data_IF_122604683679
#
_entry.id   IF_122604683679
#
_cell.length_a   1.000
_cell.length_b   1.000
_cell.length_c   1.000
_cell.angle_alpha   90.00
_cell.angle_beta   90.00
_cell.angle_gamma   90.00
#
_symmetry.space_group_name_H-M   'P 1'
#
loop_
_entity.id
_entity.type
_entity.pdbx_description
1 polymer ?
#
# COMPACT_ATOMS: atom_id res chain seq x y z
N UNK A 1 -1.65 22.81 45.39
CA UNK A 1 -1.44 23.31 44.08
C UNK A 1 -0.68 22.35 43.05
N UNK A 2 0.94 22.02 43.49
CA UNK A 2 1.38 21.54 42.29
C UNK A 2 1.47 20.62 41.45
N UNK A 3 0.37 19.67 42.60
CA UNK A 3 0.20 18.28 41.77
C UNK A 3 -1.21 18.36 40.65
N UNK A 4 -1.92 18.95 41.24
CA UNK A 4 -3.52 19.31 40.19
C UNK A 4 -2.50 20.13 38.84
N UNK A 5 -2.08 20.96 38.84
CA UNK A 5 -1.47 21.28 37.69
C UNK A 5 -0.70 20.75 36.92
N UNK A 6 0.38 19.41 37.20
CA UNK A 6 1.07 18.66 36.89
C UNK A 6 -0.12 17.65 36.42
N UNK A 7 -1.29 17.19 37.03
CA UNK A 7 -2.14 16.39 36.59
C UNK A 7 -2.86 17.17 35.65
N UNK A 8 -2.68 18.33 35.22
CA UNK A 8 -3.86 18.84 34.14
C UNK A 8 -2.79 19.19 32.79
N UNK A 9 -1.71 19.47 33.06
CA UNK A 9 -0.82 19.85 31.94
C UNK A 9 -0.65 17.62 31.22
N UNK A 10 -0.33 16.93 32.33
CA UNK A 10 0.18 15.23 31.72
C UNK A 10 -1.41 14.95 30.78
N UNK A 11 -2.31 15.33 31.65
CA UNK A 11 -3.60 14.93 30.49
C UNK A 11 -3.92 16.00 29.02
N UNK A 12 -3.36 17.60 29.56
CA UNK A 12 -3.89 18.14 28.04
C UNK A 12 -2.51 17.23 26.94
N UNK A 13 -1.24 16.78 27.69
CA UNK A 13 -0.72 16.55 26.50
C UNK A 13 -0.87 15.03 25.95
N UNK A 14 -1.89 14.35 27.02
CA UNK A 14 -2.12 12.88 26.55
C UNK A 14 -3.07 13.05 25.37
N UNK A 15 -4.11 14.10 25.60
CA UNK A 15 -4.91 14.22 24.65
C UNK A 15 -4.63 15.36 23.41
N UNK A 16 -3.09 15.63 23.26
CA UNK A 16 -2.82 16.34 22.52
C UNK A 16 -1.61 15.13 21.24
N UNK A 17 -1.41 14.44 22.17
CA UNK A 17 -0.58 13.26 21.26
C UNK A 17 -1.81 12.49 20.78
N UNK A 18 -2.83 12.14 21.46
CA UNK A 18 -3.69 11.53 20.72
C UNK A 18 -4.44 12.05 19.28
N UNK A 19 -4.55 13.48 19.60
CA UNK A 19 -5.18 13.97 18.77
C UNK A 19 -4.36 13.61 17.29
N UNK A 20 -3.22 14.26 17.13
CA UNK A 20 -1.52 14.09 16.16
C UNK A 20 -1.91 12.71 15.95
N UNK A 21 -2.04 11.53 16.48
CA UNK A 21 -1.92 10.18 16.21
C UNK A 21 -3.20 9.82 15.65
N UNK A 22 -4.03 10.28 15.65
CA UNK A 22 -5.51 10.16 14.90
C UNK A 22 -5.79 10.56 13.69
N UNK A 23 -5.17 12.29 13.49
CA UNK A 23 -4.58 12.80 12.57
C UNK A 23 -3.65 11.96 11.28
N UNK A 24 -2.88 11.24 12.25
CA UNK A 24 -1.54 10.51 11.60
C UNK A 24 -2.09 9.00 10.65
N UNK A 25 -3.05 8.61 11.63
CA UNK A 25 -3.52 7.90 11.08
C UNK A 25 -4.81 8.04 10.10
N UNK A 26 -5.26 9.43 9.58
CA UNK A 26 -6.26 9.64 8.43
C UNK A 26 -5.66 9.96 7.61
N UNK A 27 -4.09 9.94 7.46
CA UNK A 27 -3.11 11.08 6.50
C UNK A 27 -2.66 9.56 5.76
N UNK A 28 -2.47 8.95 6.94
CA UNK A 28 -1.92 7.82 6.12
C UNK A 28 -2.66 6.29 5.12
N UNK A 29 -4.27 6.37 5.98
CA UNK A 29 -5.17 5.92 5.59
C UNK A 29 -5.35 6.64 3.13
N UNK A 30 -5.76 8.50 3.56
CA UNK A 30 -5.25 9.02 2.70
C UNK A 30 -3.59 8.80 1.27
N UNK A 31 -2.96 8.28 2.29
CA UNK A 31 -1.69 7.92 1.40
C UNK A 31 -1.77 6.43 0.96
N UNK A 32 -2.34 5.70 1.63
CA UNK A 32 -2.45 4.13 0.99
C UNK A 32 -3.52 4.40 -0.51
N UNK A 33 -4.41 4.92 -0.48
CA UNK A 33 -5.68 5.80 -1.40
C UNK A 33 -4.74 6.00 -2.46
N UNK A 34 -3.80 7.30 -2.10
CA UNK A 34 -3.06 7.35 -3.26
C UNK A 34 -1.81 6.23 -3.94
N UNK A 35 -1.10 5.45 -3.24
CA UNK A 35 -0.73 4.19 -3.73
C UNK A 35 -1.31 3.71 -4.29
N UNK A 36 -2.72 2.76 -4.16
CA UNK A 36 -3.66 2.27 -4.78
C UNK A 36 -3.60 2.49 -6.40
N UNK A 37 -3.70 4.49 -6.17
CA UNK A 37 -4.42 4.86 -7.46
C UNK A 37 -3.11 4.58 -8.76
N UNK A 38 -1.61 5.23 -7.87
CA UNK A 38 -0.57 4.92 -8.58
C UNK A 38 -0.24 3.63 -9.47
N UNK A 39 -0.78 2.56 -8.07
CA UNK A 39 -0.02 1.23 -9.11
C UNK A 39 -1.10 0.78 -10.00
N UNK A 40 -2.59 1.18 -9.80
CA UNK A 40 -3.27 1.17 -10.95
C UNK A 40 -3.02 2.13 -12.70
N UNK A 41 -2.38 3.29 -12.32
CA UNK A 41 -1.85 4.21 -13.53
C UNK A 41 -0.31 3.26 -13.71
N UNK A 42 0.36 3.05 -13.11
CA UNK A 42 1.26 2.22 -13.19
C UNK A 42 0.88 0.96 -14.29
N UNK A 43 -0.11 0.00 -14.15
CA UNK A 43 -0.54 -0.94 -14.96
C UNK A 43 -0.98 -0.47 -16.03
N UNK A 44 -1.70 0.58 -16.10
CA UNK A 44 -2.64 1.19 -17.26
C UNK A 44 -1.58 2.07 -17.82
N UNK A 45 -0.64 2.49 -17.74
CA UNK A 45 0.67 3.39 -18.62
C UNK A 45 1.34 1.86 -19.39
N UNK A 46 2.00 1.17 -18.33
CA UNK A 46 2.37 -0.02 -19.00
C UNK A 46 1.59 -0.92 -19.96
N UNK A 47 0.67 -0.89 -19.77
CA UNK A 47 -0.13 -1.98 -20.92
C UNK A 47 -0.95 -0.64 -22.14
N UNK A 48 -0.78 0.83 -21.65
CA UNK A 48 -1.02 1.63 -23.09
C UNK A 48 0.47 1.27 -24.06
N UNK A 49 1.29 1.23 -23.19
CA UNK A 49 2.83 1.81 -24.03
C UNK A 49 2.86 0.74 -24.63
N UNK A 50 2.07 -0.96 -23.93
CA UNK A 50 1.90 -2.18 -25.01
C UNK A 50 1.58 -2.23 -25.90
N UNK A 51 0.64 -1.37 -26.39
CA UNK A 51 -0.51 -1.12 -27.59
C UNK A 51 -2.00 -1.30 -27.29
N UNK A 52 -1.87 -1.42 -26.28
CA UNK A 52 -3.48 -1.43 -25.66
C UNK A 52 -4.11 -0.40 -25.28
N UNK A 53 -5.34 -0.31 -26.11
CA UNK A 53 -5.67 1.55 -26.22
C UNK A 53 -6.76 1.70 -25.28
N UNK A 54 -7.56 0.14 -24.45
CA UNK A 54 -8.35 0.22 -23.50
C UNK A 54 -7.79 0.55 -22.23
N UNK A 55 -6.83 0.60 -21.87
CA UNK A 55 -5.86 0.59 -20.84
C UNK A 55 -5.25 2.06 -20.88
N UNK A 56 -4.90 2.87 -22.48
CA UNK A 56 -4.70 3.82 -22.21
C UNK A 56 -5.94 5.30 -22.24
N UNK A 57 -6.98 4.41 -22.76
CA UNK A 57 -8.20 5.29 -22.03
C UNK A 57 -8.46 5.56 -20.63
N UNK A 58 -8.17 4.59 -19.83
CA UNK A 58 -7.83 4.59 -18.79
C UNK A 58 -6.49 5.40 -17.72
N UNK A 59 -5.91 5.98 -18.53
CA UNK A 59 -4.40 7.15 -18.34
C UNK A 59 -4.73 7.95 -17.41
N UNK A 60 -5.63 8.86 -18.60
CA UNK A 60 -6.05 10.31 -18.00
C UNK A 60 -7.33 10.28 -16.94
N UNK A 61 -8.15 9.53 -16.70
CA UNK A 61 -8.63 9.71 -15.55
C UNK A 61 -8.02 8.94 -14.16
N UNK A 62 -6.86 8.23 -14.32
CA UNK A 62 -5.72 8.09 -13.29
C UNK A 62 -5.25 9.40 -12.80
N UNK A 63 -4.37 9.69 -13.72
CA UNK A 63 -3.77 11.02 -13.35
C UNK A 63 -4.50 12.15 -13.02
N UNK A 64 -5.50 12.75 -13.14
CA UNK A 64 -6.67 13.59 -12.31
C UNK A 64 -6.91 13.36 -10.82
N UNK A 65 -7.12 12.23 -10.91
CA UNK A 65 -7.37 11.12 -9.65
C UNK A 65 -6.43 11.63 -8.68
N UNK A 66 -4.75 11.12 -9.07
CA UNK A 66 -4.04 11.47 -8.57
C UNK A 66 -3.42 13.11 -8.28
N UNK A 67 -3.63 13.84 -8.90
CA UNK A 67 -3.27 15.24 -8.67
C UNK A 67 -4.49 15.76 -7.10
N UNK A 68 -5.47 15.30 -7.77
CA UNK A 68 -6.96 15.52 -6.61
C UNK A 68 -6.39 15.15 -5.27
N UNK A 69 -5.84 13.51 -4.99
CA UNK A 69 -5.10 13.02 -4.13
C UNK A 69 -4.52 13.95 -3.58
N UNK A 70 -3.35 14.32 -4.60
CA UNK A 70 -1.92 14.76 -3.66
C UNK A 70 -2.51 16.20 -3.15
N UNK A 71 -3.25 17.14 -3.82
CA UNK A 71 -3.78 18.37 -2.89
C UNK A 71 -4.80 18.40 -2.09
N UNK A 72 -5.45 17.03 -1.39
CA UNK A 72 -5.84 16.85 -0.39
C UNK A 72 -5.06 16.50 0.71
N UNK A 73 -3.76 15.50 0.52
CA UNK A 73 -2.84 15.29 1.05
C UNK A 73 -2.26 16.15 1.58
N UNK A 74 -2.20 17.33 0.63
CA UNK A 74 -1.06 18.79 0.97
C UNK A 74 -1.39 19.70 2.55
N UNK A 75 -3.33 19.69 1.74
CA UNK A 75 -3.76 20.29 3.29
C UNK A 75 -4.20 19.34 4.48
N UNK A 76 -4.00 18.22 4.26
CA UNK A 76 -3.89 17.41 5.53
C UNK A 76 -2.97 17.66 6.20
N UNK A 77 -1.55 17.79 5.79
CA UNK A 77 -0.47 17.69 6.17
C UNK A 77 -0.12 18.80 7.01
N UNK A 78 -0.74 20.05 6.73
CA UNK A 78 -0.89 21.45 7.15
C UNK A 78 -1.34 21.50 8.77
N UNK A 79 -2.43 20.35 8.99
CA UNK A 79 -1.91 20.28 10.23
C UNK A 79 -1.45 19.01 11.19
N UNK A 80 -0.37 18.69 10.75
CA UNK A 80 0.47 17.75 11.41
C UNK A 80 1.95 18.50 11.33
N UNK A 81 2.07 19.41 10.97
CA UNK A 81 3.70 20.03 11.16
C UNK A 81 4.47 19.59 12.06
N UNK A 82 3.98 18.81 13.48
CA UNK A 82 5.17 18.16 14.03
C UNK A 82 5.13 16.74 13.84
N UNK A 83 4.55 15.75 12.82
CA UNK A 83 4.94 14.63 12.43
C UNK A 83 5.26 15.01 10.36
N UNK A 84 4.41 15.49 9.83
CA UNK A 84 5.18 15.62 8.60
C UNK A 84 6.48 16.01 7.98
N UNK A 85 7.04 15.11 7.14
CA UNK A 85 7.97 15.21 6.82
C UNK A 85 8.25 16.01 5.12
N UNK A 86 7.87 17.35 5.66
CA UNK A 86 8.05 18.47 4.31
C UNK A 86 8.90 17.70 3.09
N UNK A 87 10.33 17.37 3.13
CA UNK A 87 11.40 16.71 2.47
C UNK A 87 10.89 16.07 1.66
N UNK A 88 10.25 14.54 2.07
CA UNK A 88 9.76 13.50 1.87
C UNK A 88 8.50 13.95 0.82
N UNK A 89 7.82 14.46 1.00
CA UNK A 89 6.39 15.21 0.13
C UNK A 89 6.86 15.61 -1.08
N UNK A 90 7.95 16.66 -0.83
CA UNK A 90 8.51 17.21 -2.45
C UNK A 90 9.32 16.17 -2.90
N UNK A 91 9.78 15.22 -2.58
CA UNK A 91 10.61 14.04 -3.06
C UNK A 91 9.03 13.40 -4.35
N UNK A 92 8.51 12.93 -3.68
CA UNK A 92 6.97 12.25 -3.80
C UNK A 92 6.54 13.21 -4.71
N UNK A 93 6.00 14.30 -4.66
CA UNK A 93 5.72 15.25 -6.01
C UNK A 93 6.68 15.52 -7.16
N UNK A 94 8.23 15.70 -7.10
CA UNK A 94 9.16 15.61 -7.89
C UNK A 94 8.96 14.01 -8.66
N UNK A 95 8.58 12.99 -8.00
CA UNK A 95 8.67 11.51 -8.62
C UNK A 95 7.81 12.10 -9.68
N UNK A 96 6.63 12.53 -8.86
CA UNK A 96 4.65 11.88 -9.82
C UNK A 96 5.11 13.11 -10.88
N UNK A 97 5.63 14.65 -10.85
CA UNK A 97 6.13 15.08 -11.97
C UNK A 97 6.53 14.35 -13.39
N UNK A 98 7.81 13.84 -13.05
CA UNK A 98 8.49 12.50 -13.61
C UNK A 98 7.58 11.80 -14.72
N UNK A 99 6.79 11.01 -13.71
CA UNK A 99 6.09 10.48 -14.30
C UNK A 99 4.90 10.61 -15.46
N UNK A 100 4.63 11.94 -15.00
CA UNK A 100 2.62 12.36 -15.21
C UNK A 100 3.33 12.84 -16.66
N UNK A 101 4.54 13.48 -16.78
CA UNK A 101 4.69 14.14 -17.76
C UNK A 101 5.43 13.85 -19.30
N UNK A 102 6.26 12.96 -18.87
CA UNK A 102 6.97 11.57 -19.86
C UNK A 102 6.70 10.55 -20.06
N UNK A 103 5.39 9.80 -19.44
CA UNK A 103 5.56 8.18 -19.64
C UNK A 103 5.15 8.18 -20.67
N UNK A 104 4.31 8.81 -21.32
CA UNK A 104 4.39 8.62 -22.88
C UNK A 104 5.38 8.18 -24.14
N UNK A 105 6.76 8.67 -23.49
CA UNK A 105 7.70 8.55 -23.80
C UNK A 105 8.72 7.44 -23.79
N UNK A 106 8.34 6.91 -22.51
CA UNK A 106 9.14 5.46 -21.91
C UNK A 106 8.96 4.37 -22.58
N UNK A 107 10.00 3.95 -22.67
CA UNK A 107 9.93 2.20 -22.38
C UNK A 107 9.37 1.43 -21.46
N UNK A 108 8.24 0.33 -21.56
CA UNK A 108 7.52 -0.37 -20.84
C UNK A 108 8.20 -0.36 -19.78
N UNK A 109 9.58 -1.21 -19.70
CA UNK A 109 10.59 -1.59 -18.12
C UNK A 109 11.07 0.05 -17.49
N UNK A 110 11.36 1.14 -18.20
CA UNK A 110 11.33 2.69 -17.59
C UNK A 110 10.10 2.80 -16.93
N UNK A 111 9.46 2.58 -17.39
CA UNK A 111 7.77 3.68 -16.76
C UNK A 111 7.53 2.90 -15.84
N UNK A 112 7.53 1.36 -15.65
CA UNK A 112 7.71 0.92 -14.66
C UNK A 112 8.44 0.70 -13.43
N UNK A 113 9.93 1.17 -13.52
CA UNK A 113 10.57 1.76 -12.72
C UNK A 113 10.46 2.87 -12.13
N UNK A 114 10.05 3.60 -13.32
CA UNK A 114 9.36 5.44 -12.60
C UNK A 114 8.71 5.31 -11.76
N UNK A 115 7.34 4.82 -11.73
CA UNK A 115 5.96 4.26 -10.72
C UNK A 115 6.44 3.23 -9.75
N UNK A 116 7.63 2.73 -9.58
CA UNK A 116 7.63 1.72 -8.79
C UNK A 116 8.78 2.28 -7.48
N UNK A 117 9.27 3.35 -8.14
CA UNK A 117 10.16 4.46 -7.61
C UNK A 117 9.26 5.37 -6.50
N UNK A 118 8.37 6.07 -7.30
CA UNK A 118 7.20 7.03 -6.69
C UNK A 118 6.52 5.93 -5.69
N UNK A 119 6.05 5.05 -5.84
CA UNK A 119 5.10 4.22 -4.93
C UNK A 119 6.03 3.84 -3.48
N UNK A 120 7.31 3.15 -3.99
CA UNK A 120 8.03 3.21 -2.39
C UNK A 120 8.70 4.58 -1.64
N UNK A 121 9.08 5.77 -2.41
CA UNK A 121 8.71 6.91 -1.31
C UNK A 121 7.91 7.38 -1.14
N UNK A 122 6.36 6.82 -1.09
CA UNK A 122 5.16 7.14 -0.62
C UNK A 122 5.02 5.65 0.74
N UNK A 123 5.37 4.26 0.18
CA UNK A 123 5.34 3.57 1.74
C UNK A 123 6.23 3.92 2.44
N UNK A 124 7.16 4.00 2.30
CA UNK A 124 8.62 4.77 3.13
C UNK A 124 7.92 6.00 4.08
N UNK A 125 7.51 7.08 3.13
CA UNK A 125 6.55 8.09 4.27
C UNK A 125 5.47 7.44 4.93
N UNK A 126 4.99 6.55 4.28
CA UNK A 126 3.63 5.76 5.35
C UNK A 126 4.31 5.37 6.81
N UNK A 127 5.49 4.31 6.42
CA UNK A 127 6.14 3.83 7.21
C UNK A 127 6.88 5.22 8.60
N UNK A 128 7.47 5.74 7.93
CA UNK A 128 7.96 6.98 9.31
C UNK A 128 6.83 7.45 9.73
N UNK A 129 5.67 7.75 9.11
CA UNK A 129 4.60 8.48 9.67
C UNK A 129 3.72 7.59 10.90
N UNK A 130 3.53 5.96 10.85
CA UNK A 130 3.12 5.11 11.25
C UNK A 130 4.07 4.66 12.69
N UNK A 131 4.99 4.71 12.64
CA UNK A 131 6.40 4.59 13.70
C UNK A 131 6.52 6.08 14.40
N UNK A 132 6.21 6.99 13.99
CA UNK A 132 6.19 8.82 14.63
C UNK A 132 5.08 8.44 15.63
N UNK A 133 3.76 7.98 14.81
CA UNK A 133 2.38 8.10 15.51
C UNK A 133 2.92 7.34 17.09
N UNK A 134 3.17 5.87 16.67
CA UNK A 134 3.56 4.65 17.48
C UNK A 134 4.31 5.49 18.58
N UNK A 135 5.29 6.14 18.79
CA UNK A 135 5.90 6.63 19.39
C UNK A 135 5.16 7.82 20.97
N UNK A 136 3.99 8.22 20.27
CA UNK A 136 3.46 9.50 20.93
C UNK A 136 2.78 8.75 22.37
N UNK A 137 2.56 7.52 22.24
CA UNK A 137 1.89 6.90 23.51
C UNK A 137 2.24 5.42 23.70
N UNK A 138 2.46 4.95 24.81
CA UNK A 138 2.86 3.84 25.52
C UNK A 138 1.77 2.57 24.75
N UNK A 139 1.98 1.82 23.74
CA UNK A 139 1.01 1.11 23.20
C UNK A 139 1.43 -0.35 23.36
N UNK A 140 0.04 -0.93 23.88
CA UNK A 140 0.25 -2.85 24.27
C UNK A 140 1.00 -3.64 23.01
N UNK A 141 1.83 -4.67 23.36
CA UNK A 141 2.50 -5.26 22.58
C UNK A 141 1.37 -5.86 21.19
N UNK A 142 0.56 -6.28 21.53
CA UNK A 142 -0.71 -6.66 20.38
C UNK A 142 -0.39 -5.72 19.38
N UNK A 143 -1.18 -4.26 19.94
CA UNK A 143 -0.79 -2.84 19.14
C UNK A 143 -0.01 -3.06 17.92
N UNK A 144 1.14 -2.67 18.74
CA UNK A 144 2.66 -2.59 17.77
C UNK A 144 2.68 -3.58 16.86
N UNK A 145 2.51 -4.90 17.10
CA UNK A 145 2.64 -6.20 16.20
C UNK A 145 1.62 -6.02 14.90
N UNK A 146 0.44 -5.27 15.30
CA UNK A 146 -0.69 -4.65 14.62
C UNK A 146 -0.37 -3.30 13.47
N UNK A 147 0.35 -2.33 14.11
CA UNK A 147 1.07 -1.45 13.75
C UNK A 147 2.09 -1.55 12.43
N UNK A 148 3.08 -2.63 13.06
CA UNK A 148 4.05 -3.47 12.09
C UNK A 148 3.68 -3.72 11.26
N UNK A 149 2.64 -4.65 11.06
CA UNK A 149 2.22 -5.61 10.05
C UNK A 149 1.25 -4.68 8.93
N UNK A 150 0.62 -3.75 9.45
CA UNK A 150 -0.01 -2.55 8.30
C UNK A 150 0.93 -1.71 7.75
N UNK A 151 2.27 -1.27 8.48
CA UNK A 151 2.53 -0.08 8.00
C UNK A 151 3.60 -0.76 7.19
N UNK A 152 4.47 -1.79 7.71
CA UNK A 152 5.62 -2.61 7.26
C UNK A 152 5.38 -3.61 6.16
N UNK A 153 4.54 -4.75 6.66
CA UNK A 153 4.73 -6.19 6.13
C UNK A 153 3.63 -6.30 4.58
N UNK A 154 2.42 -5.80 5.22
CA UNK A 154 1.51 -6.04 4.19
C UNK A 154 1.55 -5.21 2.86
N UNK A 155 1.51 -3.40 3.02
CA UNK A 155 2.09 -2.48 2.11
C UNK A 155 3.06 -3.21 0.84
N UNK A 156 4.40 -3.43 1.60
CA UNK A 156 5.38 -3.99 0.84
C UNK A 156 4.47 -5.14 -0.12
N UNK A 157 4.09 -6.44 0.58
CA UNK A 157 3.49 -7.36 0.19
C UNK A 157 2.26 -6.89 -1.29
N UNK A 158 1.70 -5.93 -0.93
CA UNK A 158 0.46 -5.39 -1.98
C UNK A 158 1.18 -4.57 -2.86
N UNK A 159 2.23 -4.16 -2.65
CA UNK A 159 3.34 -3.34 -3.76
C UNK A 159 3.98 -4.52 -4.68
N UNK A 160 4.25 -5.81 -4.23
CA UNK A 160 5.08 -7.45 -5.31
C UNK A 160 3.62 -7.27 -6.15
N UNK A 161 2.50 -7.59 -5.30
CA UNK A 161 1.35 -8.36 -6.37
C UNK A 161 1.26 -7.19 -7.48
N UNK A 162 1.47 -5.46 -7.35
CA UNK A 162 1.05 -4.44 -7.78
C UNK A 162 1.99 -4.37 -9.02
N UNK A 163 3.40 -4.61 -8.84
CA UNK A 163 4.59 -4.91 -10.07
C UNK A 163 4.22 -6.03 -10.94
N UNK A 164 3.68 -7.38 -10.07
CA UNK A 164 3.73 -8.40 -10.87
C UNK A 164 2.45 -8.19 -11.70
N UNK A 165 1.49 -6.90 -11.54
CA UNK A 165 -0.04 -7.06 -12.17
C UNK A 165 0.81 -6.37 -13.09
N UNK A 166 1.14 -5.06 -12.63
CA UNK A 166 1.85 -4.21 -14.16
C UNK A 166 2.41 -4.93 -15.30
N UNK A 167 3.80 -5.48 -14.93
CA UNK A 167 4.60 -6.16 -15.96
C UNK A 167 4.02 -7.35 -16.62
N UNK A 168 3.09 -8.20 -15.88
CA UNK A 168 2.17 -9.19 -16.34
C UNK A 168 1.00 -9.11 -17.35
N UNK A 169 0.32 -8.19 -17.05
CA UNK A 169 -0.26 -7.40 -17.95
C UNK A 169 0.07 -7.03 -19.36
N UNK A 170 1.10 -6.05 -19.17
CA UNK A 170 2.09 -5.40 -20.35
C UNK A 170 2.22 -6.87 -21.30
N UNK A 171 3.13 -7.82 -20.55
CA UNK A 171 3.35 -9.22 -21.38
C UNK A 171 2.11 -9.63 -21.89
N UNK A 172 0.80 -10.01 -21.21
CA UNK A 172 -0.09 -10.64 -22.05
C UNK A 172 -0.59 -9.51 -22.82
N UNK A 173 -0.21 -8.40 -23.14
CA UNK A 173 -0.81 -7.42 -24.13
C UNK A 173 0.10 -7.73 -25.71
N UNK A 174 1.17 -7.96 -25.24
CA UNK A 174 2.55 -7.93 -26.30
C UNK A 174 2.17 -9.70 -26.79
N UNK A 175 1.84 -10.45 -25.91
CA UNK A 175 2.08 -11.63 -26.32
C UNK A 175 3.75 -12.32 -26.63
N UNK A 176 4.52 -11.34 -25.90
CA UNK A 176 5.99 -11.94 -26.06
C UNK A 176 6.69 -11.29 -24.62
N UNK A 177 7.50 -12.22 -24.35
CA UNK A 177 8.43 -11.93 -22.89
C UNK A 177 9.56 -11.23 -23.62
N UNK A 178 9.84 -10.30 -22.91
CA UNK A 178 11.36 -9.65 -23.33
C UNK A 178 12.53 -10.29 -22.41
N UNK A 179 13.71 -10.23 -22.59
CA UNK A 179 14.84 -11.09 -21.26
C UNK A 179 14.78 -9.83 -20.05
N UNK A 180 14.38 -8.56 -20.16
CA UNK A 180 14.30 -7.75 -18.94
C UNK A 180 13.25 -7.73 -18.31
N UNK A 181 11.90 -7.87 -18.84
CA UNK A 181 10.95 -8.26 -18.01
C UNK A 181 10.58 -9.41 -17.47
N UNK A 182 11.36 -10.49 -18.08
CA UNK A 182 11.35 -12.07 -17.77
C UNK A 182 12.23 -11.96 -16.39
N UNK A 183 13.20 -11.26 -16.63
CA UNK A 183 14.12 -11.25 -15.18
C UNK A 183 13.64 -10.51 -14.34
N UNK A 184 13.20 -9.66 -14.55
CA UNK A 184 12.19 -9.06 -13.36
C UNK A 184 10.94 -9.92 -12.85
N UNK A 185 10.08 -10.05 -13.40
CA UNK A 185 8.84 -11.07 -13.25
C UNK A 185 8.99 -12.32 -12.59
N UNK A 186 10.60 -12.99 -12.59
CA UNK A 186 11.26 -14.27 -12.14
C UNK A 186 11.31 -13.45 -10.46
N UNK A 187 11.83 -12.48 -10.37
CA UNK A 187 12.64 -11.92 -9.31
C UNK A 187 11.17 -11.55 -8.21
N UNK A 188 10.32 -11.05 -8.88
CA UNK A 188 9.42 -10.63 -8.17
C UNK A 188 8.38 -11.78 -7.95
N UNK A 189 8.05 -12.32 -8.65
CA UNK A 189 7.53 -14.03 -7.97
C UNK A 189 7.86 -13.96 -7.34
N UNK A 190 9.88 -14.83 -6.97
CA UNK A 190 10.00 -15.31 -5.99
C UNK A 190 10.05 -14.06 -4.64
N UNK A 191 10.03 -13.21 -4.87
CA UNK A 191 10.15 -12.04 -3.66
C UNK A 191 8.71 -12.34 -3.13
N UNK A 192 7.47 -12.26 -3.61
CA UNK A 192 6.03 -12.52 -3.40
C UNK A 192 5.96 -14.09 -2.85
N UNK A 193 6.07 -15.11 -3.46
CA UNK A 193 6.57 -16.26 -2.47
C UNK A 193 6.65 -16.05 -0.95
N UNK A 194 8.41 -15.48 -1.03
CA UNK A 194 8.70 -15.36 0.31
C UNK A 194 7.89 -14.54 1.22
N UNK A 195 7.58 -13.59 0.93
CA UNK A 195 6.97 -12.74 1.73
C UNK A 195 5.49 -12.93 1.97
N UNK A 196 4.85 -13.86 1.03
CA UNK A 196 3.44 -14.25 1.78
C UNK A 196 3.64 -15.55 2.72
N UNK A 197 4.78 -16.11 2.86
CA UNK A 197 4.92 -16.91 3.68
C UNK A 197 4.89 -16.01 5.12
N UNK A 198 5.39 -14.79 4.71
CA UNK A 198 5.92 -13.77 6.12
C UNK A 198 4.39 -13.27 6.79
N UNK A 199 3.72 -12.41 5.76
CA UNK A 199 2.50 -12.01 5.82
C UNK A 199 1.28 -12.93 6.74
N UNK A 200 1.21 -14.24 5.45
CA UNK A 200 0.48 -15.09 6.65
C UNK A 200 0.72 -15.74 7.86
N UNK A 201 1.86 -15.86 8.37
CA UNK A 201 2.04 -16.11 9.84
C UNK A 201 2.19 -14.89 10.76
N UNK A 202 2.20 -13.48 10.66
CA UNK A 202 2.09 -12.68 10.84
C UNK A 202 0.41 -12.12 11.15
N UNK A 203 -0.48 -12.95 10.35
CA UNK A 203 -2.20 -13.08 10.16
C UNK A 203 -2.13 -13.27 10.96
N UNK A 204 -1.74 -15.01 11.11
CA UNK A 204 -1.91 -15.77 12.04
C UNK A 204 -1.83 -15.95 13.36
N UNK A 205 -0.40 -15.33 13.62
CA UNK A 205 -0.04 -14.45 15.12
C UNK A 205 -1.69 -13.53 15.79
N UNK A 206 -1.57 -12.51 14.27
CA UNK A 206 -2.75 -11.71 15.22
C UNK A 206 -3.94 -12.15 15.73
N UNK A 207 -4.56 -13.21 14.29
CA UNK A 207 -5.38 -13.79 14.86
C UNK A 207 -5.81 -14.20 16.20
N UNK A 208 -4.35 -14.83 16.95
CA UNK A 208 -4.71 -15.81 17.96
C UNK A 208 -4.84 -14.67 19.33
N UNK A 209 -3.93 -13.33 18.99
CA UNK A 209 -3.86 -12.28 20.12
C UNK A 209 -5.46 -11.89 20.21
N UNK A 210 -6.31 -12.05 20.16
CA UNK A 210 -7.98 -11.94 20.15
C UNK A 210 -8.15 -10.05 19.32
N UNK A 211 -7.62 -9.73 18.77
CA UNK A 211 -7.89 -8.88 18.00
C UNK A 211 -9.37 -9.05 17.18
N UNK A 212 -10.15 -8.58 17.17
CA UNK A 212 -11.59 -8.15 16.09
C UNK A 212 -10.97 -8.43 14.27
N UNK A 213 -9.98 -8.24 14.13
CA UNK A 213 -9.60 -8.72 12.96
C UNK A 213 -9.98 -10.25 12.04
N UNK A 214 -10.84 -11.10 13.03
CA UNK A 214 -10.35 -12.57 12.97
C UNK A 214 -11.04 -12.40 10.97
N UNK A 215 -12.26 -11.67 11.03
CA UNK A 215 -13.38 -12.22 9.56
C UNK A 215 -12.20 -11.53 8.14
N UNK A 216 -11.78 -10.19 8.30
CA UNK A 216 -10.92 -9.67 7.59
C UNK A 216 -9.36 -10.54 7.01
N UNK A 217 -8.72 -11.08 8.28
CA UNK A 217 -7.59 -11.90 7.66
C UNK A 217 -8.25 -13.33 7.20
N UNK A 218 -9.43 -13.86 7.53
CA UNK A 218 -9.86 -15.01 6.96
C UNK A 218 -10.31 -14.46 5.44
N UNK A 219 -10.42 -13.69 4.94
CA UNK A 219 -10.57 -12.98 3.74
C UNK A 219 -9.38 -12.88 2.60
N UNK A 220 -8.16 -12.54 3.93
CA UNK A 220 -6.53 -12.75 2.86
C UNK A 220 -6.76 -14.16 3.02
N UNK A 221 -6.85 -15.20 3.51
CA UNK A 221 -6.78 -16.89 3.64
C UNK A 221 -7.21 -16.61 2.48
N UNK A 222 -8.64 -16.46 2.27
CA UNK A 222 -9.30 -17.04 1.19
C UNK A 222 -8.74 -16.48 -0.41
N UNK A 223 -7.91 -15.69 -0.34
CA UNK A 223 -7.04 -15.39 -1.31
C UNK A 223 -5.82 -16.31 -1.93
N UNK A 224 -5.50 -17.26 -1.20
CA UNK A 224 -4.69 -18.62 -1.42
C UNK A 224 -4.59 -19.21 -2.77
N UNK A 225 -5.94 -19.65 -3.17
CA UNK A 225 -6.33 -20.45 -4.21
C UNK A 225 -6.21 -19.18 -5.54
N UNK A 226 -6.51 -17.62 -5.34
CA UNK A 226 -5.98 -16.84 -6.29
C UNK A 226 -4.55 -16.63 -6.94
N UNK A 227 -3.74 -16.80 -5.35
CA UNK A 227 -2.28 -16.36 -5.42
C UNK A 227 -1.91 -17.68 -6.03
N UNK A 228 -1.93 -18.98 -5.44
CA UNK A 228 -1.68 -20.05 -6.46
C UNK A 228 -1.76 -19.71 -8.06
N UNK A 229 -3.21 -19.18 -8.16
CA UNK A 229 -3.58 -19.55 -9.49
C UNK A 229 -3.34 -18.41 -10.83
N UNK A 230 -2.22 -16.67 -9.56
CA UNK A 230 -1.68 -16.20 -10.12
C UNK A 230 -0.31 -16.66 -10.26
N UNK A 231 0.53 -17.97 -9.66
CA UNK A 231 1.48 -18.03 -9.46
C UNK A 231 1.82 -19.40 -10.82
N UNK A 232 0.27 -20.00 -10.54
CA UNK A 232 0.13 -20.59 -12.08
C UNK A 232 0.50 -20.05 -13.50
N UNK A 233 -0.23 -19.09 -13.80
CA UNK A 233 -0.02 -18.65 -14.75
C UNK A 233 0.88 -17.91 -14.76
N UNK A 234 1.91 -17.21 -14.02
CA UNK A 234 3.02 -16.82 -14.50
C UNK A 234 3.94 -18.04 -14.87
N UNK A 235 3.96 -19.10 -14.21
CA UNK A 235 5.11 -19.78 -14.16
C UNK A 235 4.92 -20.67 -15.43
N UNK A 236 3.67 -21.36 -15.86
CA UNK A 236 3.36 -22.41 -16.59
C UNK A 236 2.72 -21.70 -18.39
N UNK A 237 2.84 -19.86 -18.02
CA UNK A 237 2.34 -19.26 -19.27
C UNK A 237 2.90 -18.13 -19.57
N UNK A 238 3.15 -17.05 -19.04
CA UNK A 238 3.55 -15.83 -19.17
C UNK A 238 5.90 -16.31 -19.08
N UNK A 239 6.07 -17.31 -18.15
CA UNK A 239 7.32 -17.13 -18.21
C UNK A 239 7.72 -18.84 -18.59
N UNK A 240 6.62 -19.38 -19.52
CA UNK A 240 7.03 -20.85 -20.00
C UNK A 240 7.88 -20.85 -20.81
N UNK A 241 8.18 -19.61 -22.05
CA UNK A 241 9.21 -19.35 -22.77
C UNK A 241 8.20 -20.02 -24.13
N UNK A 242 6.83 -20.38 -24.10
CA UNK A 242 6.10 -20.66 -25.34
C UNK A 242 4.91 -19.80 -25.86
N UNK A 243 3.88 -19.91 -26.32
CA UNK A 243 3.06 -18.79 -26.73
C UNK A 243 2.37 -18.66 -25.21
N UNK A 244 2.03 -16.89 -25.47
CA UNK A 244 1.02 -16.86 -23.67
C UNK A 244 -0.48 -17.10 -24.64
N UNK A 245 -1.03 -17.10 -23.84
CA UNK A 245 -2.43 -17.86 -24.04
C UNK A 245 -3.61 -16.96 -22.96
N UNK A 246 -3.07 -16.67 -21.96
CA UNK A 246 -3.64 -15.33 -20.94
C UNK A 246 -3.96 -14.35 -21.47
N UNK A 247 -5.14 -13.78 -21.32
CA UNK A 247 -5.51 -12.21 -21.82
C UNK A 247 -5.20 -11.28 -20.57
N UNK A 248 -4.84 -10.17 -21.24
CA UNK A 248 -4.33 -9.22 -20.29
C UNK A 248 -5.33 -8.54 -19.70
N UNK A 249 -6.69 -8.61 -19.85
CA UNK A 249 -7.73 -8.86 -19.09
C UNK A 249 -8.23 -9.33 -17.87
N UNK A 250 -7.75 -11.04 -18.05
CA UNK A 250 -7.81 -12.03 -16.96
C UNK A 250 -6.98 -11.63 -16.31
N UNK A 251 -5.50 -11.72 -16.23
CA UNK A 251 -4.25 -11.39 -15.86
C UNK A 251 -4.54 -9.93 -14.46
N UNK A 252 -4.46 -9.00 -15.13
CA UNK A 252 -4.97 -8.06 -14.79
C UNK A 252 -6.26 -7.71 -13.65
N UNK A 253 -7.32 -9.12 -13.91
CA UNK A 253 -8.34 -8.97 -12.84
C UNK A 253 -8.22 -9.71 -12.04
N UNK A 254 -7.54 -10.72 -11.64
CA UNK A 254 -7.05 -11.98 -10.86
C UNK A 254 -5.90 -11.08 -10.17
N UNK A 255 -5.18 -10.56 -10.42
CA UNK A 255 -4.12 -9.48 -9.95
C UNK A 255 -4.81 -8.61 -8.71
N UNK A 256 -5.89 -7.65 -9.53
CA UNK A 256 -6.56 -6.56 -8.59
C UNK A 256 -7.32 -7.43 -7.54
N UNK A 257 -8.07 -8.09 -7.95
CA UNK A 257 -8.42 -8.88 -7.21
C UNK A 257 -7.83 -9.42 -5.29
N UNK A 258 -6.65 -9.87 -6.03
CA UNK A 258 -5.83 -9.92 -4.47
C UNK A 258 -5.32 -8.75 -3.98
N UNK A 259 -5.44 -8.01 -4.56
CA UNK A 259 -4.88 -6.50 -4.21
C UNK A 259 -6.04 -6.09 -3.41
N UNK A 260 -6.61 -6.09 -4.07
CA UNK A 260 -8.05 -5.51 -3.12
C UNK A 260 -8.71 -6.38 -1.58
N UNK A 261 -8.23 -7.61 -1.92
CA UNK A 261 -8.44 -8.09 -0.63
C UNK A 261 -7.63 -7.92 -0.06
N UNK A 262 -6.21 -7.83 0.10
CA UNK A 262 -5.30 -7.25 0.95
C UNK A 262 -5.54 -5.95 1.08
N UNK A 263 -6.22 -5.12 0.74
CA UNK A 263 -6.33 -3.33 1.23
C UNK A 263 -7.25 -3.46 2.07
N UNK A 264 -7.98 -4.98 1.92
CA UNK A 264 -9.44 -4.89 3.01
C UNK A 264 -8.69 -5.31 4.01
N UNK A 265 -8.09 -5.94 4.41
CA UNK A 265 -7.01 -6.52 5.50
C UNK A 265 -6.45 -5.01 6.43
N UNK A 266 -5.92 -4.59 5.55
CA UNK A 266 -4.67 -3.27 5.59
C UNK A 266 -5.83 -2.14 5.97
N UNK A 267 -7.29 -2.00 6.26
CA UNK A 267 -8.30 -0.82 5.90
C UNK A 267 -9.00 -1.50 7.62
N UNK A 268 -8.86 -2.50 7.72
CA UNK A 268 -9.07 -2.66 9.31
C UNK A 268 -8.52 -2.70 10.51
N UNK A 269 -7.13 -2.92 9.69
CA UNK A 269 -5.80 -3.38 10.77
C UNK A 269 -6.40 -1.48 10.93
N UNK A 270 -6.34 -0.71 10.15
CA UNK A 270 -6.02 0.89 10.39
C UNK A 270 -7.28 1.45 11.49
N UNK A 271 -8.65 1.03 11.13
CA UNK A 271 -9.85 0.52 12.40
C UNK A 271 -9.52 0.25 13.65
N UNK A 272 -8.65 -0.53 13.68
CA UNK A 272 -8.50 -1.28 15.15
C UNK A 272 -7.56 -0.85 15.59
N UNK A 273 -6.85 -0.18 14.98
CA UNK A 273 -5.34 0.75 15.74
C UNK A 273 -6.05 2.47 16.02
N UNK A 274 -7.46 2.88 15.29
CA UNK A 274 -7.96 3.61 15.87
C UNK A 274 -8.74 3.47 16.96
N UNK A 275 -9.42 2.10 17.16
CA UNK A 275 -10.57 2.26 17.92
C UNK A 275 -9.71 1.72 19.23
N UNK A 276 -8.32 1.15 19.59
CA UNK A 276 -7.54 1.13 20.85
C UNK A 276 -7.09 2.09 21.05
N UNK A 277 -7.12 3.38 20.48
CA UNK A 277 -6.89 4.58 21.13
C UNK A 277 -7.85 5.51 21.43
N UNK A 278 -8.99 5.15 21.21
CA UNK A 278 -10.45 5.62 21.86
C UNK A 278 -11.16 4.53 23.05
N UNK A 279 -10.67 3.86 23.25
CA UNK A 279 -11.09 2.83 24.81
C UNK A 279 -10.09 3.15 25.26
N UNK A 280 -9.09 3.82 25.60
CA UNK A 280 -7.75 4.08 26.43
C UNK A 280 -8.23 5.38 26.46
N UNK A 281 -8.77 6.27 26.24
CA UNK A 281 -9.24 7.84 26.07
C UNK A 281 -10.36 7.42 27.67
N UNK A 282 -11.66 6.78 27.34
CA UNK A 282 -12.53 6.08 28.26
C UNK A 282 -12.25 5.69 29.39
N UNK A 283 -11.07 4.79 29.23
CA UNK A 283 -10.71 4.62 30.27
C UNK A 283 -9.86 4.85 31.60
N UNK A 284 -9.46 6.18 30.83
CA UNK A 284 -8.46 7.14 31.80
C UNK A 284 -9.74 8.14 32.76
N UNK A 285 -10.68 8.74 31.78
CA UNK A 285 -11.60 9.64 31.93
C UNK A 285 -12.25 9.04 32.84
N UNK A 286 -12.50 7.64 33.76
CA UNK A 286 -13.46 7.13 34.14
C UNK A 286 -12.62 6.55 35.59
N UNK A 287 -11.17 6.76 36.23
CA UNK A 287 -10.39 6.90 37.08
C UNK A 287 -10.34 8.54 37.41
#
# INVERSE_FOLDING_TARGET
>A
MNSVNQQAESLAQLHHNQQLRLKALDLIKALYELVRVIQQHRAATNAALAGNPFFESKTSPLSREINARMKELERQQDNLEELAREEQWQEIKMAWRTVHQQWHQDEVIENFELHSHLVKLVLLYIADLGESAETLIETHFQYQALGHYVFHDLPWFIELLGQIRALGTSTAVTGQLNKDIEMRLQFLLNQMLKQQVTVKQQAQRLSKEALDITSSLIDALLCEPKLERLTQLLNNDLLSGGDIVTTADEFYTLATAIIDAHYKVMNEGLRLLRLSMDKRIQAWVKR
#
